data_IF_868988961085
#
_entry.id   IF_868988961085
#
_cell.length_a   1.000
_cell.length_b   1.000
_cell.length_c   1.000
_cell.angle_alpha   90.00
_cell.angle_beta   90.00
_cell.angle_gamma   90.00
#
_symmetry.space_group_name_H-M   'P 1'
#
loop_
_entity.id
_entity.type
_entity.pdbx_description
1 polymer ?
#
# COMPACT_ATOMS: atom_id res chain seq x y z
N UNK A 1 -5.31 1.72 -36.62
CA UNK A 1 -5.11 2.41 -35.37
C UNK A 1 -4.17 2.77 -34.10
N UNK A 2 -3.41 3.51 -34.05
CA UNK A 2 -2.39 4.04 -34.10
C UNK A 2 -1.59 4.09 -32.64
N UNK A 3 -0.69 3.17 -32.77
CA UNK A 3 0.11 2.46 -31.50
C UNK A 3 0.30 3.61 -30.30
N UNK A 4 0.09 5.38 -30.99
CA UNK A 4 0.88 5.87 -29.97
C UNK A 4 -0.41 6.32 -28.74
N UNK A 5 -1.99 5.95 -29.59
CA UNK A 5 -2.62 6.65 -29.00
C UNK A 5 -3.26 5.71 -27.81
N UNK A 6 -2.98 4.41 -28.24
CA UNK A 6 -3.00 3.64 -27.29
C UNK A 6 -2.04 3.37 -26.15
N UNK A 7 -1.13 3.99 -26.57
CA UNK A 7 -0.06 4.22 -25.12
C UNK A 7 -0.57 5.03 -24.39
N UNK A 8 -0.71 6.58 -24.71
CA UNK A 8 -1.32 7.44 -24.16
C UNK A 8 -2.78 6.89 -22.92
N UNK A 9 -3.43 5.99 -23.29
CA UNK A 9 -4.60 5.39 -22.82
C UNK A 9 -4.43 4.82 -22.09
N UNK A 10 -3.16 3.85 -22.04
CA UNK A 10 -3.02 2.77 -21.12
C UNK A 10 -1.95 3.68 -19.98
N UNK A 11 -1.37 4.82 -20.20
CA UNK A 11 -0.60 5.72 -19.01
C UNK A 11 -1.62 6.34 -18.12
N UNK A 12 -2.63 6.64 -18.50
CA UNK A 12 -3.78 7.37 -18.03
C UNK A 12 -4.41 6.87 -17.13
N UNK A 13 -4.63 5.08 -17.63
CA UNK A 13 -5.39 4.51 -16.93
C UNK A 13 -4.86 3.38 -15.76
N UNK A 14 -3.76 3.47 -16.51
CA UNK A 14 -2.58 2.33 -15.23
C UNK A 14 -1.52 2.73 -14.16
N UNK A 15 -1.14 4.47 -14.56
CA UNK A 15 -0.57 5.04 -13.64
C UNK A 15 -1.09 5.72 -12.40
N UNK A 16 -2.51 6.71 -12.93
CA UNK A 16 -3.55 6.15 -11.61
C UNK A 16 -3.58 5.56 -10.31
N UNK A 17 -4.10 4.40 -11.06
CA UNK A 17 -4.26 2.62 -10.08
C UNK A 17 -2.87 2.51 -9.54
N UNK A 18 -1.85 2.55 -10.19
CA UNK A 18 -0.44 2.02 -9.34
C UNK A 18 -0.06 3.11 -8.68
N UNK A 19 -0.15 4.07 -8.73
CA UNK A 19 -0.06 5.27 -7.81
C UNK A 19 -0.72 5.47 -6.54
N UNK A 20 -2.27 5.20 -6.67
CA UNK A 20 -3.08 5.35 -5.06
C UNK A 20 -2.54 4.42 -4.31
N UNK A 21 -2.34 3.43 -5.34
CA UNK A 21 -2.17 1.56 -4.47
C UNK A 21 -0.80 1.62 -3.55
N UNK A 22 0.17 2.46 -4.35
CA UNK A 22 1.09 2.05 -3.66
C UNK A 22 1.33 3.38 -2.46
N UNK A 23 0.60 4.61 -2.85
CA UNK A 23 0.61 5.46 -1.70
C UNK A 23 -0.26 4.75 -0.12
N UNK A 24 -1.70 3.85 -0.62
CA UNK A 24 -2.20 3.63 0.33
C UNK A 24 -1.30 2.76 1.24
N UNK A 25 0.15 1.66 0.29
CA UNK A 25 0.29 1.18 1.01
C UNK A 25 1.70 1.60 2.06
N UNK A 26 2.48 3.14 1.36
CA UNK A 26 2.96 3.88 2.03
C UNK A 26 2.25 4.50 3.11
N UNK A 27 0.84 4.47 3.66
CA UNK A 27 -0.05 5.29 4.35
C UNK A 27 0.40 4.44 5.81
N UNK A 28 0.32 3.58 6.25
CA UNK A 28 0.67 3.26 7.39
C UNK A 28 1.51 3.44 7.61
N UNK A 29 2.73 3.88 7.40
CA UNK A 29 4.41 4.07 7.86
C UNK A 29 4.42 5.68 8.52
N UNK A 30 3.63 6.32 7.60
CA UNK A 30 3.09 7.97 7.72
C UNK A 30 2.21 8.03 9.07
N UNK A 31 0.91 6.97 9.25
CA UNK A 31 0.41 7.16 10.17
C UNK A 31 0.90 6.75 11.93
N UNK A 32 1.62 5.83 11.89
CA UNK A 32 2.25 5.29 12.67
C UNK A 32 3.77 6.33 13.54
N UNK A 33 4.02 7.39 12.59
CA UNK A 33 4.89 8.11 12.61
C UNK A 33 3.96 9.63 13.63
N UNK A 34 3.01 9.63 12.86
CA UNK A 34 1.62 10.71 13.16
C UNK A 34 0.97 10.07 14.08
N UNK A 35 0.71 8.94 14.48
CA UNK A 35 0.05 8.43 15.67
C UNK A 35 1.01 8.53 17.02
N UNK A 36 2.52 8.56 16.34
CA UNK A 36 3.52 8.50 17.69
C UNK A 36 3.48 9.46 18.42
N UNK A 37 3.50 10.91 17.25
CA UNK A 37 3.40 12.36 17.98
C UNK A 37 2.28 12.73 18.18
N UNK A 38 0.97 11.66 18.41
CA UNK A 38 -0.20 12.09 18.70
C UNK A 38 -0.88 11.51 20.02
N UNK A 39 0.34 10.49 20.82
CA UNK A 39 -0.24 9.92 22.32
C UNK A 39 0.12 8.26 22.22
N UNK A 40 -0.01 7.87 20.93
CA UNK A 40 0.08 6.72 21.44
C UNK A 40 1.02 6.15 21.67
N UNK A 41 2.34 6.75 22.29
CA UNK A 41 3.08 6.66 23.18
C UNK A 41 2.92 6.64 24.65
N UNK A 42 2.13 7.40 24.78
CA UNK A 42 1.88 7.71 26.43
C UNK A 42 0.38 7.03 26.45
N UNK A 43 -0.38 6.89 25.48
CA UNK A 43 -1.78 5.83 25.81
C UNK A 43 -1.12 3.88 26.44
N UNK A 44 0.26 4.02 25.44
CA UNK A 44 0.55 2.21 25.98
C UNK A 44 1.68 2.33 26.40
N UNK A 45 2.10 3.09 27.10
CA UNK A 45 3.48 3.52 28.05
C UNK A 45 4.48 2.70 26.76
N UNK A 46 4.53 3.02 25.32
CA UNK A 46 5.72 2.98 24.45
C UNK A 46 6.98 3.52 25.05
N UNK A 47 8.05 2.60 25.68
CA UNK A 47 9.57 3.51 26.12
C UNK A 47 9.88 3.54 24.39
N UNK A 48 10.87 4.28 24.47
CA UNK A 48 11.91 4.92 22.82
C UNK A 48 12.18 2.96 22.53
N UNK A 49 12.59 2.24 23.64
CA UNK A 49 13.03 0.69 23.50
C UNK A 49 12.22 -0.18 22.52
N UNK A 50 10.29 0.13 23.03
CA UNK A 50 9.77 -0.57 22.40
C UNK A 50 9.39 0.17 20.97
N UNK A 51 9.39 1.70 21.03
CA UNK A 51 9.22 1.83 19.57
C UNK A 51 10.07 1.53 18.52
N UNK A 52 11.41 1.46 19.20
CA UNK A 52 12.44 0.41 17.76
C UNK A 52 12.44 -0.75 17.66
N UNK A 53 11.53 -1.33 18.86
CA UNK A 53 11.28 -2.57 18.29
C UNK A 53 10.19 -3.22 17.50
N UNK A 54 8.92 -2.27 17.58
CA UNK A 54 8.24 -2.41 16.95
C UNK A 54 8.28 -1.73 15.52
N UNK A 55 9.10 -1.03 14.69
CA UNK A 55 8.98 -0.30 13.97
C UNK A 55 10.68 -2.17 13.04
N UNK A 56 11.61 -2.60 13.68
CA UNK A 56 11.96 -3.95 13.56
C UNK A 56 11.36 -5.04 13.39
N UNK A 57 10.54 -4.75 14.49
CA UNK A 57 9.37 -6.34 13.84
C UNK A 57 8.42 -6.04 12.09
N UNK A 58 8.37 -4.55 12.17
CA UNK A 58 7.80 -4.54 10.81
C UNK A 58 8.58 -4.78 9.76
N UNK A 59 9.74 -4.26 9.90
CA UNK A 59 11.12 -4.61 9.11
C UNK A 59 11.56 -5.84 8.90
N UNK A 60 11.63 -6.29 9.77
CA UNK A 60 11.57 -8.22 10.18
C UNK A 60 10.49 -9.00 9.37
N UNK A 61 9.91 -8.53 9.32
CA UNK A 61 8.14 -9.50 8.51
C UNK A 61 8.78 -8.65 6.84
N UNK A 62 8.86 -7.69 6.43
CA UNK A 62 9.13 -6.66 5.26
C UNK A 62 10.40 -8.10 4.46
N UNK A 63 11.54 -7.86 5.60
CA UNK A 63 12.81 -8.36 4.75
C UNK A 63 12.14 -9.77 4.33
N UNK A 64 11.50 -10.76 5.14
CA UNK A 64 11.61 -12.28 5.47
C UNK A 64 10.78 -12.07 3.70
N UNK A 65 9.36 -11.83 3.39
CA UNK A 65 8.54 -11.89 2.79
C UNK A 65 8.61 -11.13 1.13
N UNK A 66 9.84 -10.12 1.24
CA UNK A 66 9.47 -9.46 0.43
C UNK A 66 10.61 -10.20 -1.01
N UNK A 67 11.25 -11.36 -0.44
CA UNK A 67 11.64 -12.07 -2.13
C UNK A 67 10.49 -13.18 -2.09
N UNK A 68 10.18 -14.04 -1.26
CA UNK A 68 8.52 -14.89 -1.82
C UNK A 68 7.14 -14.04 -2.10
N UNK A 69 7.35 -12.95 -1.86
CA UNK A 69 6.03 -11.96 -2.44
C UNK A 69 6.38 -11.38 -3.99
N UNK A 70 7.59 -11.33 -4.11
CA UNK A 70 8.19 -10.91 -5.63
C UNK A 70 8.23 -12.21 -6.30
N UNK A 71 8.31 -13.81 -5.70
CA UNK A 71 8.15 -14.68 -6.62
C UNK A 71 6.94 -14.97 -7.00
N UNK A 72 5.77 -15.00 -5.95
CA UNK A 72 4.72 -15.23 -6.18
C UNK A 72 3.84 -14.14 -6.89
N UNK A 73 4.64 -12.74 -7.20
CA UNK A 73 4.33 -11.85 -8.02
C UNK A 73 4.30 -12.13 -9.91
N UNK A 74 5.41 -12.60 -9.72
CA UNK A 74 6.12 -12.94 -10.98
C UNK A 74 5.12 -14.20 -11.66
N UNK A 75 5.26 -15.54 -10.89
CA UNK A 75 4.64 -16.61 -11.36
C UNK A 75 3.26 -16.75 -11.71
N UNK A 76 2.59 -16.08 -10.80
CA UNK A 76 0.68 -16.10 -10.10
C UNK A 76 0.26 -15.14 -10.84
N UNK A 77 -0.07 -14.20 -10.04
CA UNK A 77 -0.90 -13.06 -10.43
C UNK A 77 -0.43 -12.14 -9.40
N UNK A 78 -0.48 -10.42 -9.62
CA UNK A 78 -0.29 -9.37 -9.16
C UNK A 78 -1.83 -9.24 -8.75
N UNK A 79 -2.40 -9.06 -9.54
CA UNK A 79 -3.68 -8.67 -9.01
C UNK A 79 -4.25 -9.44 -7.84
N UNK A 80 -4.13 -10.96 -7.73
CA UNK A 80 -4.55 -11.66 -6.62
C UNK A 80 -3.87 -10.69 -5.39
N UNK A 81 -2.48 -10.67 -5.75
CA UNK A 81 -1.38 -10.63 -4.25
C UNK A 81 -1.72 -9.42 -3.97
N UNK A 82 -1.79 -8.32 -4.55
CA UNK A 82 -2.08 -6.78 -4.24
C UNK A 82 -3.57 -6.42 -3.05
N UNK A 83 -4.44 -7.44 -4.08
CA UNK A 83 -6.22 -6.80 -4.05
C UNK A 83 -6.16 -7.96 -2.08
N UNK A 84 -5.36 -9.10 -1.81
CA UNK A 84 -5.21 -9.73 -0.75
C UNK A 84 -4.23 -8.57 -0.09
N UNK A 85 -3.41 -7.91 -0.41
CA UNK A 85 -2.34 -7.31 0.93
C UNK A 85 -2.98 -6.13 1.18
N UNK A 86 -3.79 -5.30 -0.04
CA UNK A 86 -4.72 -4.32 -0.06
C UNK A 86 -5.86 -4.39 1.50
N UNK A 87 -6.56 -5.50 1.74
CA UNK A 87 -7.34 -6.06 2.68
C UNK A 87 -7.07 -6.80 4.03
N UNK A 88 -6.18 -7.02 3.70
CA UNK A 88 -5.29 -7.56 5.30
C UNK A 88 -4.66 -6.07 5.87
N UNK A 89 -4.19 -5.18 5.07
CA UNK A 89 -3.96 -3.76 5.36
C UNK A 89 -5.02 -3.23 6.28
N UNK A 90 -5.89 -2.88 5.45
CA UNK A 90 -7.12 -2.06 6.02
C UNK A 90 -7.49 -2.75 6.95
N UNK A 91 -7.57 -4.03 7.25
CA UNK A 91 -7.41 -4.77 8.60
C UNK A 91 -6.84 -4.77 9.53
N UNK A 92 -5.53 -4.27 9.77
CA UNK A 92 -4.58 -4.55 10.37
C UNK A 92 -4.50 -3.01 10.50
N UNK A 93 -4.94 -2.09 9.75
CA UNK A 93 -4.76 -0.68 10.21
C UNK A 93 -5.98 -0.69 11.54
N UNK A 94 -7.28 -1.10 10.70
CA UNK A 94 -7.96 -0.80 12.01
C UNK A 94 -8.19 -1.57 12.91
N UNK A 95 -7.29 -2.84 13.00
CA UNK A 95 -6.82 -3.34 14.51
C UNK A 95 -6.09 -2.89 15.20
N UNK A 96 -5.10 -1.75 14.54
CA UNK A 96 -4.56 -0.78 15.68
C UNK A 96 -4.81 0.26 16.20
N UNK A 97 -6.49 0.75 15.47
CA UNK A 97 -7.39 1.91 16.43
C UNK A 97 -7.44 1.08 17.56
N UNK A 98 -7.89 -0.16 17.95
CA UNK A 98 -8.39 -1.01 18.91
C UNK A 98 -7.54 -1.27 19.61
N UNK A 99 -6.23 -1.17 19.60
CA UNK A 99 -5.12 -2.23 20.01
C UNK A 99 -5.39 -1.41 21.60
N UNK A 100 -4.88 -1.97 22.49
CA UNK A 100 -4.96 -1.49 24.25
C UNK A 100 -3.57 -1.86 24.94
N UNK A 101 -2.48 -3.18 23.98
CA UNK A 101 -1.52 -3.62 24.44
C UNK A 101 -0.49 -3.80 23.61
N UNK A 102 0.99 -3.23 24.30
CA UNK A 102 2.00 -3.37 23.26
C UNK A 102 2.17 -5.22 22.42
N UNK A 103 1.45 -6.25 23.06
CA UNK A 103 2.26 -7.35 22.51
C UNK A 103 1.46 -7.75 21.32
N UNK A 104 0.16 -7.53 21.29
CA UNK A 104 -0.64 -7.45 20.14
C UNK A 104 -0.29 -6.39 18.85
N UNK A 105 -0.25 -4.91 19.58
CA UNK A 105 0.76 -4.02 18.31
C UNK A 105 2.06 -4.45 17.62
N UNK A 106 2.72 -5.32 18.34
CA UNK A 106 3.98 -6.31 18.30
C UNK A 106 3.78 -7.04 16.94
N UNK A 107 2.71 -7.87 16.77
CA UNK A 107 2.25 -8.64 16.28
C UNK A 107 1.62 -8.14 15.16
N UNK A 108 0.34 -7.36 15.07
CA UNK A 108 0.13 -6.22 13.82
C UNK A 108 1.22 -5.77 12.74
N UNK A 109 2.25 -4.96 13.89
CA UNK A 109 3.18 -4.72 13.15
C UNK A 109 4.63 -5.41 11.85
N UNK A 110 4.13 -6.82 13.02
CA UNK A 110 5.28 -7.89 12.16
C UNK A 110 4.25 -8.38 10.89
N UNK A 111 2.92 -8.44 10.73
CA UNK A 111 1.90 -8.74 9.72
C UNK A 111 1.94 -7.64 8.87
N UNK A 112 1.50 -6.33 9.05
CA UNK A 112 1.70 -5.27 8.45
C UNK A 112 3.20 -5.28 7.22
N UNK A 113 4.25 -5.50 8.32
CA UNK A 113 5.79 -5.57 7.51
C UNK A 113 5.65 -7.21 6.35
N UNK A 114 4.91 -8.05 6.78
CA UNK A 114 4.93 -8.97 5.49
C UNK A 114 3.80 -8.99 4.51
N UNK A 115 2.65 -8.06 4.84
CA UNK A 115 2.04 -7.56 3.52
C UNK A 115 2.28 -6.56 2.86
N UNK A 116 3.09 -5.50 3.35
CA UNK A 116 3.74 -4.44 2.51
C UNK A 116 4.87 -4.98 2.21
N UNK A 117 5.81 -5.70 2.28
CA UNK A 117 7.03 -6.66 1.40
C UNK A 117 6.51 -6.84 0.01
N UNK A 118 5.38 -7.18 -0.02
CA UNK A 118 4.76 -7.70 -1.72
C UNK A 118 4.28 -6.69 -2.49
N UNK A 119 3.96 -5.62 -1.68
CA UNK A 119 3.45 -4.05 -2.73
C UNK A 119 4.69 -4.13 -3.55
N UNK A 120 5.59 -3.47 -3.10
CA UNK A 120 6.65 -2.72 -4.32
C UNK A 120 7.26 -3.69 -5.41
N UNK A 121 7.69 -4.79 -4.89
CA UNK A 121 8.12 -6.02 -6.43
C UNK A 121 6.80 -6.19 -7.10
N UNK A 122 5.62 -6.55 -6.61
CA UNK A 122 4.52 -6.69 -7.05
C UNK A 122 4.16 -5.47 -8.08
N UNK A 123 3.96 -4.37 -7.94
CA UNK A 123 4.56 -3.29 -8.84
C UNK A 123 5.45 -2.61 -10.10
N UNK A 124 6.11 -3.35 -9.14
CA UNK A 124 7.42 -3.38 -10.17
C UNK A 124 7.03 -4.12 -11.80
N UNK A 125 6.90 -5.28 -10.90
CA UNK A 125 6.49 -6.58 -12.11
C UNK A 125 5.40 -6.05 -12.85
N UNK A 126 4.25 -5.35 -12.23
CA UNK A 126 3.36 -5.08 -13.03
C UNK A 126 3.28 -3.70 -13.88
N UNK A 127 4.02 -2.75 -13.62
CA UNK A 127 4.66 -1.99 -14.43
C UNK A 127 5.54 -2.82 -15.65
N UNK A 128 6.07 -3.53 -15.31
CA UNK A 128 7.12 -4.42 -16.72
C UNK A 128 5.79 -5.05 -17.25
N UNK A 129 4.82 -5.73 -16.94
CA UNK A 129 4.21 -6.51 -17.65
C UNK A 129 3.24 -5.25 -18.88
N UNK A 130 2.87 -3.60 -18.65
CA UNK A 130 2.30 -3.03 -19.05
C UNK A 130 3.25 -2.00 -19.78
N UNK A 131 4.10 -1.77 -19.27
CA UNK A 131 4.72 -0.55 -20.29
C UNK A 131 6.58 -1.22 -21.16
N UNK A 132 6.60 -0.48 -22.06
CA UNK A 132 7.39 -0.60 -22.69
C UNK A 132 9.37 -0.65 -21.97
N UNK A 133 10.70 -0.93 -22.09
CA UNK A 133 11.85 -0.83 -21.56
C UNK A 133 12.07 0.63 -21.80
N UNK A 134 11.79 1.63 -22.56
CA UNK A 134 12.12 3.10 -22.62
C UNK A 134 11.10 3.32 -21.63
N UNK A 135 9.97 3.37 -21.60
CA UNK A 135 8.76 3.79 -20.82
C UNK A 135 8.88 3.66 -19.19
N UNK A 136 9.47 2.58 -18.79
CA UNK A 136 9.28 1.76 -17.27
C UNK A 136 10.60 2.69 -16.19
N UNK A 137 10.98 3.21 -17.03
CA UNK A 137 12.09 3.88 -16.07
C UNK A 137 11.07 5.14 -15.53
N UNK A 138 10.46 5.91 -16.94
CA UNK A 138 9.34 7.21 -16.40
C UNK A 138 8.68 6.16 -15.20
N UNK A 139 8.04 5.46 -15.86
CA UNK A 139 6.35 4.63 -14.73
C UNK A 139 7.01 4.41 -13.38
N UNK A 140 8.18 3.90 -13.07
CA UNK A 140 8.51 4.09 -11.83
C UNK A 140 9.48 4.96 -11.09
N UNK A 141 9.46 5.97 -11.51
CA UNK A 141 10.07 7.34 -11.21
C UNK A 141 8.60 7.85 -10.28
N UNK A 142 7.78 8.05 -11.51
CA UNK A 142 6.03 7.87 -10.85
C UNK A 142 5.68 6.90 -9.81
N UNK A 143 5.60 6.42 -9.65
CA UNK A 143 5.50 4.66 -8.87
C UNK A 143 6.61 5.88 -7.31
N UNK A 144 7.51 5.60 -7.54
CA UNK A 144 8.26 6.30 -6.32
C UNK A 144 7.72 8.00 -5.51
N UNK A 145 7.63 8.66 -6.93
CA UNK A 145 7.34 9.86 -6.37
C UNK A 145 6.01 9.73 -5.41
N UNK A 146 5.08 8.55 -5.57
CA UNK A 146 3.87 8.35 -4.46
C UNK A 146 4.39 8.57 -3.12
N UNK A 147 5.68 8.27 -2.77
CA UNK A 147 5.97 8.30 -1.46
C UNK A 147 5.61 9.52 -0.56
N UNK A 148 6.73 10.88 -1.33
CA UNK A 148 6.93 12.18 -0.70
C UNK A 148 5.25 12.73 -0.81
N UNK A 149 4.35 12.35 -2.39
CA UNK A 149 3.32 13.06 -2.26
C UNK A 149 2.28 12.56 -1.30
N UNK A 150 1.85 10.87 -1.11
CA UNK A 150 1.70 10.46 0.14
C UNK A 150 1.46 11.28 1.21
N UNK A 151 2.53 11.61 1.50
CA UNK A 151 3.43 12.01 3.32
C UNK A 151 2.46 13.68 2.97
N UNK A 152 2.73 14.30 2.14
CA UNK A 152 2.01 15.13 1.99
C UNK A 152 0.87 15.51 2.33
N UNK A 153 -0.22 15.30 1.39
CA UNK A 153 -1.78 15.17 1.71
C UNK A 153 -2.28 14.40 2.74
N UNK A 154 -1.28 13.19 3.30
CA UNK A 154 -1.90 12.51 4.58
C UNK A 154 -1.58 13.24 5.57
N UNK A 155 -0.48 13.79 5.76
CA UNK A 155 -0.23 14.42 7.05
C UNK A 155 -1.40 15.65 7.50
N UNK A 156 -1.78 16.05 6.00
CA UNK A 156 -2.89 16.92 6.51
C UNK A 156 -4.37 16.37 6.99
N UNK A 157 -4.43 15.32 6.48
CA UNK A 157 -5.81 14.22 6.40
C UNK A 157 -5.40 14.06 7.73
N UNK A 158 -4.72 12.88 8.11
CA UNK A 158 -4.39 12.18 9.49
C UNK A 158 -4.21 13.49 10.53
N UNK A 159 -4.05 14.74 9.88
CA UNK A 159 -4.05 15.61 11.41
C UNK A 159 -4.93 16.17 11.62
N UNK A 160 -6.25 16.74 10.59
CA UNK A 160 -7.71 16.45 10.98
C UNK A 160 -8.30 15.43 11.77
N UNK A 161 -8.21 14.30 11.41
CA UNK A 161 -8.37 13.30 12.14
C UNK A 161 -8.31 12.70 13.33
N UNK A 162 -7.04 13.03 13.78
CA UNK A 162 -6.61 13.19 14.72
C UNK A 162 -7.21 14.49 16.27
N UNK A 163 -7.06 15.12 15.69
CA UNK A 163 -7.94 16.58 15.81
C UNK A 163 -8.94 16.14 16.61
N UNK A 164 -9.67 15.63 15.66
CA UNK A 164 -11.23 15.72 15.41
C UNK A 164 -11.89 14.28 16.21
N UNK A 165 -10.92 13.15 16.06
CA UNK A 165 -11.56 12.26 17.09
C UNK A 165 -10.61 11.07 17.88
N UNK A 166 -9.54 11.57 17.65
CA UNK A 166 -8.12 10.72 17.96
C UNK A 166 -7.30 10.08 17.17
N UNK A 167 -6.39 9.32 16.94
CA UNK A 167 -5.62 9.09 16.60
C UNK A 167 -6.19 6.80 16.55
N UNK A 168 -7.13 6.80 17.48
CA UNK A 168 -7.76 5.45 17.16
C UNK A 168 -8.40 5.57 16.06
N UNK A 169 -9.61 6.75 15.94
CA UNK A 169 -10.32 6.73 15.07
C UNK A 169 -9.64 6.49 13.65
N UNK A 170 -8.74 7.57 13.58
CA UNK A 170 -8.01 7.73 12.77
C UNK A 170 -7.64 6.52 12.30
N UNK A 171 -6.63 5.35 12.72
CA UNK A 171 -6.36 4.41 12.47
C UNK A 171 -7.46 3.19 11.43
N UNK A 172 -8.63 3.53 12.36
CA UNK A 172 -9.77 3.03 11.65
C UNK A 172 -10.87 3.78 10.35
N UNK A 173 -10.56 4.62 10.59
CA UNK A 173 -11.39 5.80 9.15
C UNK A 173 -9.84 5.79 8.11
N UNK A 174 -9.56 5.81 7.82
CA UNK A 174 -8.00 5.53 6.98
C UNK A 174 -8.51 3.65 6.79
N UNK A 175 -8.11 2.37 7.30
CA UNK A 175 -8.09 1.44 6.88
C UNK A 175 -9.40 1.22 6.26
N UNK A 176 -10.57 1.64 6.17
CA UNK A 176 -11.81 1.73 5.26
C UNK A 176 -11.46 1.98 3.79
N UNK A 177 -10.80 3.19 3.05
CA UNK A 177 -10.64 3.47 2.20
C UNK A 177 -9.76 2.24 1.56
N UNK A 178 -8.65 1.81 2.64
CA UNK A 178 -7.88 0.51 1.68
C UNK A 178 -8.87 -0.42 1.01
N UNK A 179 -9.64 -1.23 1.92
CA UNK A 179 -10.37 -1.91 2.00
C UNK A 179 -11.58 -2.16 0.99
N UNK A 180 -12.28 -0.78 0.46
CA UNK A 180 -12.51 -0.26 -0.49
C UNK A 180 -11.84 -0.62 -1.86
N UNK A 181 -10.64 0.10 -1.97
CA UNK A 181 -9.87 0.82 -2.97
C UNK A 181 -9.41 -1.09 -3.42
N UNK A 182 -9.02 -1.98 -2.24
CA UNK A 182 -9.23 -3.68 -3.02
C UNK A 182 -9.90 -4.27 -3.73
N UNK A 183 -11.26 -3.68 -3.26
CA UNK A 183 -12.40 -4.14 -4.78
C UNK A 183 -12.38 -3.58 -5.55
N UNK A 184 -11.98 -2.35 -5.91
CA UNK A 184 -11.64 -1.50 -7.18
C UNK A 184 -10.54 -1.86 -7.82
N UNK A 185 -9.29 -1.72 -7.41
CA UNK A 185 -8.19 -2.75 -7.74
C UNK A 185 -8.67 -4.46 -8.09
N UNK A 186 -9.46 -4.92 -7.61
CA UNK A 186 -9.72 -6.54 -7.95
C UNK A 186 -10.76 -5.98 -9.15
N UNK A 187 -11.07 -5.26 -9.35
CA UNK A 187 -12.42 -4.73 -10.79
C UNK A 187 -11.44 -4.58 -11.84
N UNK A 188 -10.44 -3.02 -11.54
CA UNK A 188 -9.92 -2.42 -12.68
C UNK A 188 -8.44 -2.99 -13.04
N UNK A 189 -7.94 -3.76 -12.54
CA UNK A 189 -6.82 -4.60 -12.65
C UNK A 189 -6.52 -5.70 -13.46
N UNK A 190 -5.89 -6.03 -14.67
CA UNK A 190 -5.71 -7.15 -14.98
C UNK A 190 -3.90 -7.70 -14.91
N UNK A 191 -3.53 -8.94 -14.87
CA UNK A 191 -2.67 -9.29 -14.59
C UNK A 191 -1.48 -9.02 -15.73
N UNK A 192 -2.01 -9.28 -17.44
CA UNK A 192 -1.47 -9.43 -18.38
C UNK A 192 -2.13 -8.32 -19.58
N UNK A 193 -1.75 -7.84 -20.59
CA UNK A 193 -2.14 -6.99 -21.49
C UNK A 193 -2.75 -8.00 -22.56
N UNK A 194 -2.62 -9.33 -22.48
CA UNK A 194 -3.37 -10.48 -23.38
C UNK A 194 -4.78 -10.32 -22.65
N UNK A 195 -5.10 -10.35 -21.42
CA UNK A 195 -5.96 -10.58 -20.57
C UNK A 195 -7.42 -9.96 -21.03
N UNK A 196 -6.76 -8.58 -21.95
CA UNK A 196 -7.88 -7.55 -22.22
C UNK A 196 -7.99 -7.60 -23.49
N UNK A 197 -8.66 -8.85 -24.04
CA UNK A 197 -9.61 -8.78 -25.06
C UNK A 197 -10.71 -8.00 -25.50
N UNK A 198 -10.08 -7.18 -26.55
CA UNK A 198 -11.04 -6.12 -26.61
C UNK A 198 -12.54 -6.96 -26.74
N UNK A 199 -13.18 -5.83 -25.94
CA UNK A 199 -14.64 -5.93 -25.94
C UNK A 199 -15.14 -4.80 -27.09
N UNK A 200 -14.40 -5.32 -28.48
CA UNK A 200 -14.94 -4.81 -29.47
C UNK A 200 -14.40 -5.36 -31.12
N UNK A 201 -14.72 -6.59 -31.30
CA UNK A 201 -14.64 -7.56 -32.43
C UNK A 201 -16.19 -7.90 -32.23
N UNK A 202 -16.66 -6.93 -33.35
CA UNK A 202 -17.66 -7.14 -33.93
C UNK A 202 -17.57 -5.72 -34.79
#
# INVERSE_FOLDING_TARGET
MNSSTNATKRWWYIMPIVFITYSLAYLDRANFSFASAAGITEDLGITKGISSLLGALFFLGYFFFQIPGAIYAERRSVRKLIFICLILWGGCASLTGIVHNIPALAAIRFILGVVEAAVMPAMLIYISNWFTKSERSRANTFLILGNPVTVLWMSVVSGYLIQAFGWREMFIIEGVPAVIWAFCWWVLVKDKPSQVLLAGGE
#
